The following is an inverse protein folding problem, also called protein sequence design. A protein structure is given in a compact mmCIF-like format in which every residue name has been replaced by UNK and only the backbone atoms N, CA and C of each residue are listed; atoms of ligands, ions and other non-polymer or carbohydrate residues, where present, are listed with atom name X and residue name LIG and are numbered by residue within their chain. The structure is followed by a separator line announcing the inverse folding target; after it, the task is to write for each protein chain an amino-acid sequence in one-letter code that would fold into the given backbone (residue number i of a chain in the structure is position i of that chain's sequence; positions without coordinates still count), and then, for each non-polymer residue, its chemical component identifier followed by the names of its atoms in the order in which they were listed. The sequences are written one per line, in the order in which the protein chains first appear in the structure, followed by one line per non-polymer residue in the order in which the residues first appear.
data_IF_612339982116
#
_entry.id   IF_612339982116
#
_cell.length_a   1.000
_cell.length_b   1.000
_cell.length_c   1.000
_cell.angle_alpha   90.00
_cell.angle_beta   90.00
_cell.angle_gamma   90.00
#
_symmetry.space_group_name_H-M   'P 1'
#
loop_
_entity.id
_entity.type
_entity.pdbx_description
1 polymer ?
#
# COMPACT_ATOMS: atom_id res chain seq x y z
N UNK A 1 20.15 -10.74 51.35
CA UNK A 1 20.27 -10.20 50.36
C UNK A 1 20.46 -10.53 48.71
N UNK A 2 20.98 -11.62 49.40
CA UNK A 2 21.72 -12.10 48.25
C UNK A 2 20.83 -13.31 47.17
N UNK A 3 19.63 -13.88 47.86
CA UNK A 3 18.71 -14.20 46.99
C UNK A 3 17.82 -13.36 46.52
N UNK A 4 17.56 -11.72 46.94
CA UNK A 4 17.06 -11.35 46.09
C UNK A 4 17.66 -10.76 44.79
N UNK A 5 18.50 -10.34 44.74
CA UNK A 5 19.47 -10.50 43.53
C UNK A 5 19.20 -12.06 42.45
N UNK A 6 18.99 -12.83 42.84
CA UNK A 6 19.52 -14.39 42.01
C UNK A 6 17.56 -14.35 41.52
N UNK A 7 17.18 -13.80 42.55
CA UNK A 7 15.62 -13.55 41.84
C UNK A 7 15.22 -12.73 40.95
N UNK A 8 15.86 -11.32 41.26
CA UNK A 8 15.62 -10.62 40.03
C UNK A 8 16.53 -10.27 38.77
N UNK A 9 17.22 -11.20 39.09
CA UNK A 9 17.88 -11.93 37.69
C UNK A 9 17.09 -13.07 36.89
N UNK A 10 16.99 -13.83 37.39
CA UNK A 10 15.45 -15.07 37.07
C UNK A 10 14.43 -14.26 36.41
N UNK A 11 13.81 -13.05 36.96
CA UNK A 11 12.75 -12.52 36.66
C UNK A 11 12.95 -11.41 35.44
N UNK A 12 14.00 -10.90 35.76
CA UNK A 12 14.60 -9.93 34.21
C UNK A 12 15.17 -11.04 33.25
N UNK A 13 15.61 -12.00 32.97
CA UNK A 13 15.83 -13.44 32.06
C UNK A 13 14.24 -13.51 31.52
N UNK A 14 13.23 -14.06 32.22
CA UNK A 14 11.90 -14.20 32.24
C UNK A 14 11.42 -13.43 30.91
N UNK A 15 11.38 -12.28 31.87
CA UNK A 15 10.76 -11.27 30.58
C UNK A 15 11.19 -11.12 29.63
N UNK A 16 12.64 -11.04 29.15
CA UNK A 16 13.80 -11.26 28.06
C UNK A 16 13.06 -11.75 27.20
N UNK A 17 13.26 -13.10 28.45
CA UNK A 17 12.58 -14.14 26.96
C UNK A 17 11.02 -14.13 26.56
N UNK A 18 9.71 -13.82 27.50
CA UNK A 18 8.95 -13.60 26.94
C UNK A 18 8.64 -12.70 25.80
N UNK A 19 9.36 -11.20 25.77
CA UNK A 19 9.52 -10.20 25.17
C UNK A 19 10.01 -10.75 23.82
N UNK A 20 11.10 -11.48 24.08
CA UNK A 20 12.10 -11.92 22.81
C UNK A 20 10.87 -12.61 21.86
N UNK A 21 10.07 -13.68 22.33
CA UNK A 21 9.37 -14.64 21.75
C UNK A 21 7.95 -13.84 21.32
N UNK A 22 7.63 -13.04 22.06
CA UNK A 22 6.64 -12.17 21.56
C UNK A 22 6.51 -11.44 20.24
N UNK A 23 7.98 -10.67 20.18
CA UNK A 23 8.28 -10.18 18.83
C UNK A 23 8.66 -10.90 18.12
N UNK A 24 9.45 -11.90 17.99
CA UNK A 24 9.61 -13.38 17.11
C UNK A 24 8.18 -13.34 16.39
N UNK A 25 6.81 -13.77 17.13
CA UNK A 25 5.81 -14.32 17.13
C UNK A 25 5.07 -13.25 16.28
N UNK A 26 5.14 -12.22 16.56
CA UNK A 26 4.78 -10.71 16.05
C UNK A 26 5.01 -10.27 14.71
N UNK A 27 6.63 -10.39 14.41
CA UNK A 27 7.26 -10.83 13.22
C UNK A 27 7.17 -11.66 11.82
N UNK A 28 7.04 -12.59 12.26
CA UNK A 28 6.40 -13.96 11.75
C UNK A 28 5.15 -13.71 11.43
N UNK A 29 4.03 -13.45 12.12
CA UNK A 29 2.64 -13.15 11.91
C UNK A 29 2.61 -12.42 10.42
N UNK A 30 3.45 -11.13 10.58
CA UNK A 30 3.38 -9.99 10.11
C UNK A 30 3.84 -10.02 8.83
N UNK A 31 5.35 -11.19 8.96
CA UNK A 31 5.94 -11.40 6.95
C UNK A 31 4.40 -12.82 6.04
N UNK A 32 3.84 -13.57 6.89
CA UNK A 32 2.75 -14.34 6.94
C UNK A 32 1.89 -13.48 6.25
N UNK A 33 1.31 -12.85 7.31
CA UNK A 33 -0.10 -12.12 6.88
C UNK A 33 0.20 -10.82 5.96
N UNK A 34 1.48 -10.50 5.39
CA UNK A 34 1.59 -9.41 4.43
C UNK A 34 0.93 -9.67 3.45
N UNK A 35 1.54 -10.80 2.76
CA UNK A 35 1.29 -10.76 1.48
C UNK A 35 -0.03 -11.45 1.09
N UNK A 36 -1.08 -12.20 1.82
CA UNK A 36 -2.89 -11.98 1.91
C UNK A 36 -3.32 -11.03 1.85
N UNK A 37 -2.54 -9.71 2.78
CA UNK A 37 -3.34 -8.53 2.56
C UNK A 37 -2.97 -8.11 2.11
N UNK A 38 -2.13 -7.71 1.13
CA UNK A 38 -1.70 -7.22 -0.53
C UNK A 38 -2.38 -7.67 -1.58
N UNK A 39 -2.91 -8.93 -1.30
CA UNK A 39 -3.64 -9.68 -2.13
C UNK A 39 -5.21 -9.41 -1.93
N UNK A 40 -5.83 -9.37 -0.72
CA UNK A 40 -7.07 -9.03 -0.37
C UNK A 40 -7.28 -7.43 -0.69
N UNK A 41 -6.33 -6.99 -0.52
CA UNK A 41 -6.44 -5.05 -0.97
C UNK A 41 -6.81 -5.19 -2.33
N UNK A 42 -5.74 -5.86 -3.33
CA UNK A 42 -5.87 -5.70 -4.41
C UNK A 42 -7.12 -6.14 -5.04
N UNK A 43 -7.63 -7.60 -4.68
CA UNK A 43 -9.13 -8.00 -4.69
C UNK A 43 -10.09 -7.22 -4.05
N UNK A 44 -10.19 -6.70 -3.31
CA UNK A 44 -11.35 -5.81 -2.74
C UNK A 44 -11.43 -4.45 -3.84
N UNK A 45 -10.34 -3.50 -4.19
CA UNK A 45 -10.16 -2.25 -5.03
C UNK A 45 -10.18 -2.96 -6.56
N UNK A 46 -9.74 -4.30 -6.98
CA UNK A 46 -10.27 -4.58 -8.18
C UNK A 46 -11.49 -4.25 -8.93
N UNK A 47 -12.76 -4.36 -8.52
CA UNK A 47 -13.88 -3.99 -8.97
C UNK A 47 -13.93 -2.04 -9.14
N UNK A 48 -13.10 -1.81 -8.75
CA UNK A 48 -12.99 -0.18 -9.16
C UNK A 48 -11.45 -0.05 -9.87
N UNK A 49 -11.00 -0.67 -10.15
CA UNK A 49 -9.95 -1.09 -10.83
C UNK A 49 -10.24 -1.25 -12.58
N UNK A 50 -11.38 -2.18 -12.38
CA UNK A 50 -11.95 -3.09 -13.56
C UNK A 50 -12.85 -1.60 -14.16
N UNK A 51 -13.59 -1.10 -13.23
CA UNK A 51 -14.23 0.34 -13.89
C UNK A 51 -13.61 1.30 -14.20
N UNK A 52 -12.38 1.43 -14.14
CA UNK A 52 -11.22 2.36 -14.97
C UNK A 52 -10.22 1.85 -16.06
N UNK A 53 -10.20 0.74 -15.95
CA UNK A 53 -9.72 -0.37 -16.73
C UNK A 53 -10.46 -1.43 -17.64
N UNK A 54 -11.96 -1.35 -18.23
CA UNK A 54 -12.38 -2.76 -18.25
C UNK A 54 -11.68 -3.38 -18.58
N UNK A 55 -10.75 -3.42 -20.10
CA UNK A 55 -10.16 -4.57 -20.69
C UNK A 55 -8.96 -5.41 -19.50
N UNK A 56 -8.46 -4.78 -18.53
CA UNK A 56 -7.77 -5.47 -17.83
C UNK A 56 -8.26 -6.53 -16.52
N UNK A 57 -7.79 -7.76 -16.99
CA UNK A 57 -7.89 -8.84 -16.13
C UNK A 57 -6.95 -8.71 -14.53
N UNK A 58 -5.97 -8.07 -14.61
CA UNK A 58 -5.05 -8.38 -13.53
C UNK A 58 -4.26 -7.19 -13.18
N UNK A 59 -4.13 -6.58 -12.14
CA UNK A 59 -3.40 -5.64 -11.10
C UNK A 59 -2.22 -5.96 -10.35
N UNK A 60 -1.25 -5.70 -10.96
CA UNK A 60 0.07 -5.83 -10.00
C UNK A 60 0.52 -4.57 -9.62
N UNK A 61 1.70 -4.49 -8.38
CA UNK A 61 2.59 -3.76 -8.45
C UNK A 61 3.80 -3.04 -9.68
N UNK A 62 3.77 -2.04 -9.66
CA UNK A 62 4.74 -1.65 -10.86
C UNK A 62 6.57 -1.82 -9.93
N UNK A 63 7.36 -2.50 -10.09
CA UNK A 63 8.47 -2.58 -9.90
C UNK A 63 9.15 -1.15 -9.90
N UNK A 64 9.71 -0.82 -8.79
CA UNK A 64 10.18 0.51 -9.04
C UNK A 64 9.63 1.72 -8.76
N UNK A 65 8.32 1.63 -8.38
CA UNK A 65 7.20 2.64 -8.67
C UNK A 65 7.57 3.43 -7.50
N UNK A 66 8.21 2.85 -6.12
CA UNK A 66 8.26 3.74 -4.93
C UNK A 66 9.39 4.74 -5.59
N UNK A 67 10.41 4.80 -5.94
CA UNK A 67 11.85 5.83 -6.54
C UNK A 67 11.10 6.67 -7.14
N UNK A 68 10.06 6.47 -8.17
CA UNK A 68 9.29 7.43 -9.20
C UNK A 68 8.26 8.18 -8.56
N UNK A 69 7.80 7.57 -7.42
CA UNK A 69 6.64 8.09 -6.80
C UNK A 69 7.02 9.38 -5.73
N UNK A 70 8.47 9.13 -5.30
CA UNK A 70 9.26 10.04 -4.65
C UNK A 70 9.82 11.29 -5.30
N UNK A 71 10.24 10.94 -6.51
CA UNK A 71 10.73 12.06 -7.30
C UNK A 71 9.60 12.69 -7.68
N UNK A 72 8.48 12.06 -8.32
CA UNK A 72 6.40 12.98 -8.48
C UNK A 72 6.35 13.61 -7.35
N UNK A 73 6.70 13.54 -6.23
CA UNK A 73 5.78 14.19 -5.01
C UNK A 73 6.72 15.59 -4.52
N UNK A 74 7.76 15.71 -5.55
CA UNK A 74 8.46 16.72 -5.28
C UNK A 74 7.63 18.21 -6.04
N UNK A 75 7.72 17.30 -7.36
CA UNK A 75 7.36 17.99 -8.42
C UNK A 75 5.79 18.77 -7.93
N UNK A 76 5.12 17.50 -7.75
CA UNK A 76 3.56 17.92 -7.70
C UNK A 76 3.49 18.97 -6.38
N UNK A 77 4.54 18.83 -4.83
CA UNK A 77 4.52 20.20 -4.67
C UNK A 77 4.92 21.28 -4.99
N UNK A 78 5.81 21.00 -5.60
CA UNK A 78 6.46 22.49 -6.80
C UNK A 78 5.07 22.98 -7.78
N UNK A 79 4.35 22.57 -8.00
CA UNK A 79 2.50 22.70 -9.01
C UNK A 79 1.92 23.37 -7.57
N UNK A 80 2.06 23.29 -6.51
CA UNK A 80 1.48 23.75 -5.63
C UNK A 80 0.02 22.84 -5.05
N UNK A 81 0.29 21.85 -5.20
CA UNK A 81 -0.46 20.34 -5.29
C UNK A 81 -0.10 19.68 -3.91
N UNK A 82 0.69 20.37 -2.85
CA UNK A 82 1.07 19.66 -1.24
C UNK A 82 0.34 18.39 -1.08
N UNK A 83 -1.06 18.74 -0.65
CA UNK A 83 -1.73 17.92 -0.25
C UNK A 83 -2.47 16.95 -1.00
N UNK A 84 -1.98 16.41 -2.26
CA UNK A 84 -1.93 15.36 -3.08
C UNK A 84 -1.10 14.40 -3.35
N UNK A 85 -0.52 13.28 -2.86
CA UNK A 85 0.26 12.20 -2.51
C UNK A 85 -0.26 10.84 -3.77
N UNK A 86 0.82 10.14 -4.50
CA UNK A 86 0.24 9.20 -4.95
C UNK A 86 0.94 8.02 -3.63
N UNK A 87 -0.24 7.36 -3.96
CA UNK A 87 -0.13 6.04 -2.95
C UNK A 87 0.64 4.29 -3.60
N UNK A 88 0.74 4.16 -4.76
CA UNK A 88 0.67 3.66 -5.36
C UNK A 88 0.39 3.29 -7.19
N UNK A 89 1.51 2.80 -7.39
CA UNK A 89 0.77 2.61 -9.12
C UNK A 89 1.23 0.61 -9.68
N UNK A 90 -0.23 0.58 -10.47
CA UNK A 90 -0.53 -0.50 -10.62
C UNK A 90 -0.02 -0.33 -12.33
N UNK A 91 0.16 -1.90 -12.68
CA UNK A 91 0.31 -2.77 -13.54
C UNK A 91 -0.84 -3.36 -14.06
N UNK A 92 -2.05 -2.79 -15.64
CA UNK A 92 -2.94 -3.68 -15.93
C UNK A 92 -2.51 -4.37 -17.17
N UNK A 93 -2.80 -5.77 -17.12
CA UNK A 93 -2.59 -6.73 -17.80
C UNK A 93 -4.15 -7.55 -18.17
N UNK A 94 -3.75 -7.59 -19.29
CA UNK A 94 -5.15 -8.94 -19.73
C UNK A 94 -4.62 -10.29 -19.88
N UNK A 95 -5.64 -10.61 -20.21
CA UNK A 95 -5.67 -12.04 -19.42
C UNK A 95 -4.61 -13.00 -20.49
N UNK A 96 -4.16 -12.51 -21.44
CA UNK A 96 -2.84 -13.01 -22.22
C UNK A 96 -1.81 -12.57 -21.40
N UNK A 97 -1.52 -11.87 -20.16
CA UNK A 97 -0.72 -11.33 -19.35
C UNK A 97 0.26 -10.04 -19.87
N UNK A 98 -0.30 -9.26 -21.70
CA UNK A 98 0.04 -7.60 -21.90
C UNK A 98 -0.35 -7.43 -21.12
N UNK A 99 0.24 -6.07 -21.11
CA UNK A 99 0.21 -4.60 -20.38
C UNK A 99 -1.22 -4.06 -21.18
N UNK A 100 -2.19 -3.44 -20.73
CA UNK A 100 -3.52 -2.82 -21.35
C UNK A 100 -3.19 -1.14 -20.80
N UNK A 101 -2.90 -1.36 -19.27
CA UNK A 101 -2.44 0.69 -18.87
C UNK A 101 -1.89 0.01 -17.80
N UNK A 102 -2.07 1.29 -16.75
CA UNK A 102 -1.74 1.82 -15.45
C UNK A 102 -2.92 2.24 -14.59
N UNK A 103 -2.89 1.66 -13.52
CA UNK A 103 -4.03 2.02 -12.48
C UNK A 103 -2.87 3.03 -11.40
N UNK A 104 -3.58 4.23 -11.27
CA UNK A 104 -2.69 5.23 -10.45
C UNK A 104 -3.61 5.47 -9.02
N UNK A 105 -3.10 5.25 -8.12
CA UNK A 105 -3.68 5.52 -6.67
C UNK A 105 -3.24 6.39 -6.29
N UNK A 106 -4.20 7.71 -6.17
CA UNK A 106 -3.68 9.16 -5.03
C UNK A 106 -4.50 8.99 -4.12
N UNK A 107 -3.96 10.03 -2.87
CA UNK A 107 -4.49 10.41 -1.85
C UNK A 107 -4.53 11.96 -1.70
N UNK A 108 -6.24 12.66 -2.10
CA UNK A 108 -5.76 13.94 -1.74
C UNK A 108 -6.42 14.58 -0.01
N UNK A 109 -6.00 14.96 1.04
CA UNK A 109 -5.72 16.21 1.73
C UNK A 109 -6.43 17.35 2.43
N UNK A 110 -6.45 17.76 0.53
CA UNK A 110 -6.94 18.66 1.00
C UNK A 110 -8.76 18.89 0.42
N UNK A 111 -9.09 17.67 0.59
CA UNK A 111 -10.92 17.67 -0.23
C UNK A 111 -11.97 17.96 1.32
N UNK A 112 -12.65 18.87 1.37
CA UNK A 112 -13.84 19.50 1.91
C UNK A 112 -13.91 18.10 2.98
N UNK A 113 -13.77 18.04 3.84
CA UNK A 113 -14.52 16.76 4.97
C UNK A 113 -13.01 15.45 5.14
N UNK A 114 -12.01 15.82 4.48
CA UNK A 114 -11.24 14.53 4.74
C UNK A 114 -10.74 14.00 3.75
N UNK A 115 -9.39 13.26 3.92
CA UNK A 115 -9.12 12.51 3.04
C UNK A 115 -9.97 11.91 1.65
N UNK A 116 -9.35 12.29 0.37
CA UNK A 116 -10.31 11.21 -0.68
C UNK A 116 -9.54 10.27 -1.13
N UNK A 117 -9.74 8.87 -1.67
CA UNK A 117 -8.53 8.40 -2.42
C UNK A 117 -9.04 7.72 -3.83
N UNK A 118 -8.55 7.98 -4.46
CA UNK A 118 -8.97 8.45 -6.12
C UNK A 118 -7.86 6.76 -6.59
N UNK A 119 -9.03 6.01 -7.76
CA UNK A 119 -7.49 5.69 -8.62
C UNK A 119 -8.27 6.11 -10.01
N UNK A 120 -6.74 6.37 -11.20
CA UNK A 120 -7.22 7.02 -12.32
C UNK A 120 -6.56 5.62 -12.75
N UNK A 121 -7.44 5.15 -14.03
CA UNK A 121 -7.26 4.39 -15.18
C UNK A 121 -6.58 5.08 -16.45
N UNK A 122 -5.24 4.64 -17.03
CA UNK A 122 -4.60 4.80 -17.88
C UNK A 122 -4.59 3.99 -19.23
N UNK A 123 -4.56 4.15 -20.29
CA UNK A 123 -4.32 3.32 -21.19
C UNK A 123 -2.88 3.18 -21.65
N UNK A 124 -2.61 2.44 -22.38
CA UNK A 124 -1.26 2.04 -22.94
C UNK A 124 -0.99 3.82 -23.70
N UNK A 125 -0.99 4.26 -24.28
CA UNK A 125 -1.26 5.46 -24.82
C UNK A 125 -1.05 6.85 -23.94
N UNK A 126 -1.19 6.66 -22.48
CA UNK A 126 -1.20 7.29 -21.75
C UNK A 126 -2.78 8.00 -21.62
N UNK A 127 -4.20 7.61 -22.32
CA UNK A 127 -4.84 8.79 -21.93
C UNK A 127 -5.80 7.94 -20.97
N UNK A 128 -6.67 8.70 -19.99
CA UNK A 128 -7.14 8.78 -19.08
C UNK A 128 -8.53 7.79 -19.45
N UNK A 129 -8.48 6.38 -19.00
CA UNK A 129 -10.04 5.54 -19.58
C UNK A 129 -11.29 5.86 -18.39
N UNK A 130 -10.65 6.59 -16.82
CA UNK A 130 -12.17 6.13 -15.96
C UNK A 130 -11.40 6.41 -14.76
N UNK A 131 -11.91 7.13 -13.82
CA UNK A 131 -11.73 7.09 -12.32
C UNK A 131 -12.38 6.49 -11.75
N UNK A 132 -11.84 6.14 -10.44
CA UNK A 132 -13.08 5.99 -9.78
C UNK A 132 -12.38 6.15 -8.51
N UNK A 133 -13.55 6.75 -7.56
CA UNK A 133 -13.49 6.97 -5.84
C UNK A 133 -13.43 5.35 -5.17
N UNK A 134 -12.17 5.12 -4.18
CA UNK A 134 -12.10 4.00 -3.31
C UNK A 134 -12.41 4.04 -1.97
N UNK A 135 -12.09 5.37 -0.99
CA UNK A 135 -12.65 6.13 -0.20
C UNK A 135 -12.78 7.87 0.25
N UNK A 136 -13.72 7.69 0.39
CA UNK A 136 -14.22 9.35 1.27
C UNK A 136 -14.78 9.20 2.31
N UNK A 137 -13.99 10.28 3.39
CA UNK A 137 -13.67 10.40 4.84
C UNK A 137 -14.92 11.47 4.63
#
# INVERSE_FOLDING_TARGET
MAASKSGFMKDALILFAITLVSGLCLGVVYDVTKAPIEAATIAANNATYKQVLPDADNFSDVEGSTEKIAETADEIANLGFGGVEIESVLEAKDASGAVVGHVINSLSNDSYGGAVKLSIGFDADGTITGVGIRETS
#
